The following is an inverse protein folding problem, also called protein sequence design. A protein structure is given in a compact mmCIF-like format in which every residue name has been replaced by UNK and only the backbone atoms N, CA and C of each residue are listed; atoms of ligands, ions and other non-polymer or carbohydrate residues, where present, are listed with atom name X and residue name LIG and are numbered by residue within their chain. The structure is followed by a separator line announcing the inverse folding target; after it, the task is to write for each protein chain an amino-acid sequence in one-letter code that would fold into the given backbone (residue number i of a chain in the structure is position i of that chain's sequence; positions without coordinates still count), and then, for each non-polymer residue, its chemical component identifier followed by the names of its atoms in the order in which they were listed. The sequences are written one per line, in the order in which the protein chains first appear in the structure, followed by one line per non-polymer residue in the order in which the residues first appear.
data_IF_379737562654
#
_entry.id   IF_379737562654
#
_cell.length_a   1.000
_cell.length_b   1.000
_cell.length_c   1.000
_cell.angle_alpha   90.00
_cell.angle_beta   90.00
_cell.angle_gamma   90.00
#
_symmetry.space_group_name_H-M   'P 1'
#
loop_
_entity.id
_entity.type
_entity.pdbx_description
1 polymer ?
#
# COMPACT_ATOMS: atom_id res chain seq x y z
N UNK A 1 2.56 15.66 -2.04
CA UNK A 1 3.51 14.23 -1.98
C UNK A 1 3.63 13.14 -0.63
N UNK A 2 3.37 13.84 0.60
CA UNK A 2 3.43 13.53 1.78
C UNK A 2 2.45 12.82 2.38
N UNK A 3 1.81 13.03 1.70
CA UNK A 3 -0.21 12.27 2.12
C UNK A 3 -0.06 10.87 1.57
N UNK A 4 0.62 10.64 0.10
CA UNK A 4 0.47 10.03 -0.31
C UNK A 4 1.69 8.79 0.05
N UNK A 5 2.42 9.08 0.62
CA UNK A 5 3.81 8.87 0.53
C UNK A 5 2.76 7.99 2.49
N UNK A 6 2.74 8.36 3.43
CA UNK A 6 1.91 8.57 4.36
C UNK A 6 1.13 7.00 4.19
N UNK A 7 0.16 7.19 3.63
CA UNK A 7 -0.85 6.37 3.20
C UNK A 7 -0.21 4.99 2.67
N UNK A 8 0.90 4.93 1.45
CA UNK A 8 1.60 3.97 1.18
C UNK A 8 2.29 3.07 2.54
N UNK A 9 3.38 3.47 3.27
CA UNK A 9 3.53 3.74 4.37
C UNK A 9 2.26 2.76 5.13
N UNK A 10 1.58 3.91 5.95
CA UNK A 10 0.48 3.42 6.88
C UNK A 10 0.02 1.68 6.88
N UNK A 11 -0.09 1.78 5.04
CA UNK A 11 -1.01 0.12 4.68
C UNK A 11 0.21 -0.84 4.98
N UNK A 12 1.80 -0.92 4.98
CA UNK A 12 2.80 -1.32 4.70
C UNK A 12 2.60 -2.01 6.20
N UNK A 13 2.63 -1.04 6.77
CA UNK A 13 2.71 -1.19 8.41
C UNK A 13 1.46 -2.06 8.79
N UNK A 14 -0.27 -1.88 8.08
CA UNK A 14 -1.24 -2.19 9.14
C UNK A 14 -1.36 -3.75 8.08
N UNK A 15 -0.58 -4.04 6.96
CA UNK A 15 -0.93 -5.49 5.96
C UNK A 15 0.47 -5.90 6.59
N UNK A 16 1.84 -5.76 6.50
CA UNK A 16 3.14 -6.28 6.88
C UNK A 16 3.02 -6.69 8.05
N UNK A 17 2.42 -7.69 8.55
CA UNK A 17 2.56 -8.23 10.02
C UNK A 17 4.09 -8.49 11.09
N UNK A 18 4.83 -8.72 9.84
CA UNK A 18 6.35 -8.43 10.18
C UNK A 18 7.24 -8.54 9.11
N UNK A 19 8.29 -7.69 9.09
CA UNK A 19 9.48 -8.11 8.10
C UNK A 19 10.06 -6.44 7.58
N UNK A 20 10.59 -6.32 6.77
CA UNK A 20 11.03 -4.89 6.64
C UNK A 20 10.25 -3.89 5.33
N UNK A 21 9.66 -3.19 5.93
CA UNK A 21 9.74 -2.10 5.13
C UNK A 21 10.86 -0.88 4.55
N UNK A 22 10.48 -0.80 3.19
CA UNK A 22 11.91 -0.37 2.48
C UNK A 22 11.10 1.12 2.06
N UNK A 23 11.85 1.71 1.78
CA UNK A 23 11.54 2.93 1.22
C UNK A 23 13.18 3.72 0.33
N UNK A 24 12.53 3.82 -1.16
CA UNK A 24 13.47 4.15 -1.97
C UNK A 24 13.08 5.15 -3.18
N UNK A 25 14.41 6.02 -3.20
CA UNK A 25 14.12 7.02 -4.36
C UNK A 25 15.27 6.80 -5.75
N UNK A 26 14.84 7.28 -6.72
CA UNK A 26 15.62 7.00 -7.96
C UNK A 26 15.03 8.28 -8.70
N UNK A 27 16.34 8.90 -8.94
CA UNK A 27 16.03 10.38 -10.17
C UNK A 27 15.88 9.78 -11.59
N UNK A 28 15.07 10.13 -12.24
CA UNK A 28 15.82 10.23 -13.48
C UNK A 28 15.42 11.41 -14.28
N UNK A 29 15.52 12.04 -15.74
CA UNK A 29 16.01 13.29 -16.08
C UNK A 29 14.54 13.86 -16.15
N UNK A 30 13.86 13.31 -15.93
CA UNK A 30 11.92 14.49 -16.30
C UNK A 30 11.31 13.84 -14.67
N UNK A 31 11.48 12.86 -14.73
CA UNK A 31 10.92 12.43 -13.11
C UNK A 31 11.46 11.89 -11.63
N UNK A 32 11.01 11.79 -10.56
CA UNK A 32 11.63 11.19 -9.21
C UNK A 32 10.80 9.53 -8.96
N UNK A 33 11.27 8.76 -8.86
CA UNK A 33 9.97 7.65 -8.83
C UNK A 33 10.51 7.18 -7.02
N UNK A 34 9.32 7.23 -6.43
CA UNK A 34 9.02 6.70 -4.54
C UNK A 34 8.96 5.29 -5.12
N UNK A 35 9.32 4.78 -4.02
CA UNK A 35 9.22 3.06 -4.27
C UNK A 35 9.11 2.54 -2.70
N UNK A 36 7.69 2.10 -2.05
CA UNK A 36 7.84 2.09 -0.69
C UNK A 36 7.32 0.01 -1.26
N UNK A 37 8.04 -0.53 -0.48
CA UNK A 37 8.48 -2.17 -0.89
C UNK A 37 7.95 -2.56 0.77
N UNK A 38 7.15 -3.98 1.07
CA UNK A 38 6.97 -4.53 2.16
C UNK A 38 6.74 -5.93 1.89
N UNK A 39 7.55 -6.64 2.93
CA UNK A 39 7.08 -8.37 3.28
C UNK A 39 5.49 -8.61 3.59
N UNK A 40 4.65 -8.25 2.95
CA UNK A 40 3.55 -8.37 3.52
C UNK A 40 2.55 -9.59 2.46
N UNK A 41 1.55 -10.44 2.81
CA UNK A 41 0.93 -10.96 2.43
C UNK A 41 0.81 -10.97 0.54
N UNK A 42 1.02 -9.70 0.35
CA UNK A 42 0.80 -9.10 -0.91
C UNK A 42 -0.97 -8.58 -1.43
N UNK A 43 -1.00 -8.79 -2.63
CA UNK A 43 -2.38 -8.24 -3.18
C UNK A 43 -2.94 -9.35 -3.85
N UNK A 44 -4.21 -9.90 -3.72
CA UNK A 44 -4.54 -10.90 -4.74
C UNK A 44 -4.99 -10.11 -5.77
N UNK A 45 -4.64 -11.38 -7.07
CA UNK A 45 -4.62 -11.01 -8.17
C UNK A 45 -6.33 -10.33 -8.34
N UNK A 46 -7.30 -10.60 -7.87
CA UNK A 46 -8.60 -10.31 -8.23
C UNK A 46 -8.81 -8.62 -7.97
N UNK A 47 -8.29 -8.73 -6.37
CA UNK A 47 -8.09 -7.12 -6.06
C UNK A 47 -7.41 -5.94 -6.47
N UNK A 48 -6.14 -6.47 -7.37
CA UNK A 48 -5.35 -5.17 -7.90
C UNK A 48 -6.01 -4.18 -9.03
N UNK A 49 -7.20 -4.78 -10.06
CA UNK A 49 -8.04 -3.77 -10.66
C UNK A 49 -8.62 -2.79 -9.99
N UNK A 50 -8.83 -3.35 -8.23
CA UNK A 50 -9.72 -2.12 -7.68
C UNK A 50 -9.30 -1.82 -6.53
N UNK A 51 -8.04 -1.38 -6.32
CA UNK A 51 -7.10 -1.12 -5.05
C UNK A 51 -7.37 0.31 -5.46
N UNK A 52 -7.66 1.02 -6.34
CA UNK A 52 -7.58 2.25 -6.00
C UNK A 52 -9.37 2.93 -6.44
N UNK A 53 -10.34 1.68 -5.60
CA UNK A 53 -11.75 1.84 -6.48
C UNK A 53 -12.38 2.38 -4.48
N UNK A 54 -12.58 3.62 -4.38
CA UNK A 54 -13.14 4.35 -3.05
C UNK A 54 -14.28 3.16 -2.40
N UNK A 55 -13.77 3.18 -1.39
CA UNK A 55 -14.45 2.28 0.17
C UNK A 55 -13.89 0.62 -0.62
N UNK A 56 -13.28 0.14 -1.50
CA UNK A 56 -13.04 -1.19 -1.91
C UNK A 56 -12.35 -1.76 -0.80
N UNK A 57 -11.98 -2.85 -0.34
CA UNK A 57 -11.50 -3.68 0.57
C UNK A 57 -12.42 -5.79 0.35
N UNK A 58 -10.37 -5.77 -0.23
CA UNK A 58 -10.29 -7.19 0.05
C UNK A 58 -11.26 -8.12 1.14
N UNK A 59 -11.72 -8.85 0.98
CA UNK A 59 -12.83 -9.89 2.08
C UNK A 59 -11.40 -10.56 3.14
N UNK A 60 -10.34 -10.39 2.83
CA UNK A 60 -9.75 -11.05 3.76
C UNK A 60 -8.89 -9.47 4.38
N UNK A 61 -8.50 -8.48 4.41
CA UNK A 61 -8.68 -7.51 4.89
C UNK A 61 -9.61 -6.82 5.74
N UNK A 62 -11.00 -7.30 5.22
CA UNK A 62 -11.85 -6.77 6.33
C UNK A 62 -11.80 -7.51 7.63
N UNK A 63 -11.15 -8.95 7.28
CA UNK A 63 -11.39 -9.53 8.80
C UNK A 63 -10.20 -9.43 10.08
N UNK A 64 -9.38 -8.80 8.90
CA UNK A 64 -7.71 -8.71 9.97
C UNK A 64 -7.12 -7.21 10.36
N UNK A 65 -7.81 -6.14 9.81
CA UNK A 65 -7.92 -4.72 9.77
C UNK A 65 -8.64 -3.79 10.16
N UNK A 66 -8.64 -2.43 10.98
CA UNK A 66 -9.59 -1.31 10.75
C UNK A 66 -9.28 -0.74 9.94
N UNK A 67 -10.68 0.11 8.98
CA UNK A 67 -10.21 1.15 8.22
C UNK A 67 -11.73 1.00 7.05
N UNK A 68 -11.44 2.75 6.91
CA UNK A 68 -12.98 2.92 5.94
C UNK A 68 -12.51 2.73 4.47
N UNK A 69 -11.30 2.13 4.02
CA UNK A 69 -11.52 2.45 2.38
C UNK A 69 -10.93 3.42 1.87
N UNK A 70 -10.18 4.05 2.86
CA UNK A 70 -10.48 5.49 2.49
C UNK A 70 -8.93 6.00 1.90
N UNK A 71 -7.98 5.02 2.16
CA UNK A 71 -6.62 5.25 2.02
C UNK A 71 -5.84 3.96 1.04
N UNK A 72 -6.41 3.34 -0.03
CA UNK A 72 -5.41 2.97 -0.86
C UNK A 72 -6.54 3.28 -2.26
#
# INVERSE_FOLDING_TARGET
IEQVISNLVSNALKYAASGEIKISGQVRPEQVIICVSDEGPGIEANDLPHIFDRFYRSTKAVKNTKGAGLGL
#
